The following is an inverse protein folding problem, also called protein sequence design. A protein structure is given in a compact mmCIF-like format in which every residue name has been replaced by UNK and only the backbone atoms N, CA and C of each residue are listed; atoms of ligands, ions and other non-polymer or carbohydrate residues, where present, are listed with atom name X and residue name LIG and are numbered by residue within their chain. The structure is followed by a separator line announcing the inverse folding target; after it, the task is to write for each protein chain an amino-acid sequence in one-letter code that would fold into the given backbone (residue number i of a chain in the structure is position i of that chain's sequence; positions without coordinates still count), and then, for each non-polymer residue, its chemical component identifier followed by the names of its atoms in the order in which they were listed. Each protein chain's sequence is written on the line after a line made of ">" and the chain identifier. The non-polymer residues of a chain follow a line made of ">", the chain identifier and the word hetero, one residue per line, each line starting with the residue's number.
data_IF_061554383648
#
_entry.id   IF_061554383648
#
_cell.length_a   1.000
_cell.length_b   1.000
_cell.length_c   1.000
_cell.angle_alpha   90.00
_cell.angle_beta   90.00
_cell.angle_gamma   90.00
#
_symmetry.space_group_name_H-M   'P 1'
#
loop_
_entity.id
_entity.type
_entity.pdbx_description
1 polymer ?
#
# COMPACT_ATOMS: atom_id res chain seq x y z
N UNK A 1 -17.57 -10.51 -6.84
CA UNK A 1 -16.05 -9.02 -6.14
C UNK A 1 -15.17 -10.00 -5.51
N UNK A 2 -13.43 -9.42 -5.84
CA UNK A 2 -13.05 -10.02 -4.94
C UNK A 2 -12.58 -9.47 -3.33
N UNK A 3 -13.34 -9.98 -2.53
CA UNK A 3 -13.50 -8.98 -1.68
C UNK A 3 -12.10 -9.32 -0.42
N UNK A 4 -11.37 -10.30 -0.40
CA UNK A 4 -10.73 -9.74 0.29
C UNK A 4 -9.18 -9.43 -0.58
N UNK A 5 -8.97 -9.25 -1.78
CA UNK A 5 -7.70 -8.53 -1.85
C UNK A 5 -8.50 -6.62 -1.91
N UNK A 6 -9.16 -6.20 -2.04
CA UNK A 6 -10.21 -4.97 -1.90
C UNK A 6 -9.33 -3.80 -0.48
N UNK A 7 -10.26 -4.78 0.56
CA UNK A 7 -10.04 -5.01 1.87
C UNK A 7 -8.86 -5.21 2.61
N UNK A 8 -8.06 -6.35 1.92
CA UNK A 8 -6.99 -6.55 2.56
C UNK A 8 -8.30 -7.87 3.61
N UNK A 9 -7.03 -8.20 4.73
CA UNK A 9 -7.15 -9.09 5.58
C UNK A 9 -6.33 -9.38 7.09
N UNK A 10 -6.35 -8.61 7.79
CA UNK A 10 -5.73 -9.19 9.30
C UNK A 10 -5.63 -10.34 10.20
N UNK A 11 -5.65 -11.52 10.21
CA UNK A 11 -6.08 -12.32 11.15
C UNK A 11 -4.71 -12.99 11.83
N UNK A 12 -4.70 -13.17 13.16
CA UNK A 12 -3.79 -13.96 13.75
C UNK A 12 -4.88 -14.70 14.85
N UNK A 13 -4.19 -16.64 14.07
CA UNK A 13 -5.01 -17.58 14.32
C UNK A 13 -3.51 -18.38 15.52
N UNK A 14 -3.69 -19.49 15.91
CA UNK A 14 -3.09 -20.23 16.82
C UNK A 14 -2.09 -20.43 15.95
N UNK A 15 -0.66 -20.14 16.12
CA UNK A 15 0.28 -20.63 15.06
C UNK A 15 0.33 -20.01 13.76
N UNK A 16 -0.54 -19.09 13.03
CA UNK A 16 -0.15 -18.56 12.44
C UNK A 16 -0.69 -16.83 12.02
N UNK A 17 -0.34 -16.25 10.90
CA UNK A 17 -1.07 -14.81 10.79
C UNK A 17 -0.91 -14.35 9.56
N UNK A 18 -1.72 -13.83 9.18
CA UNK A 18 -1.90 -13.49 7.96
C UNK A 18 -1.87 -11.48 7.84
N UNK A 19 -1.43 -11.18 7.38
CA UNK A 19 -1.82 -9.57 6.85
C UNK A 19 -1.52 -9.89 4.83
N UNK A 20 -3.02 -9.26 4.78
CA UNK A 20 -2.72 -8.96 3.15
C UNK A 20 -3.41 -7.17 3.16
N UNK A 21 -2.88 -6.68 2.21
CA UNK A 21 -2.92 -5.11 2.33
C UNK A 21 -4.07 -4.46 1.09
N UNK A 22 -4.37 -3.73 0.93
CA UNK A 22 -6.02 -3.28 0.42
C UNK A 22 -5.45 -2.96 -1.24
N UNK A 23 -5.90 -3.18 -2.05
CA UNK A 23 -6.02 -2.93 -3.58
C UNK A 23 -7.23 -2.27 -4.24
N UNK A 24 -6.79 -1.41 -5.49
CA UNK A 24 -7.69 -1.15 -6.01
C UNK A 24 -8.73 -1.90 -7.04
N UNK A 25 -10.16 -1.54 -6.89
CA UNK A 25 -10.86 -2.52 -7.26
C UNK A 25 -10.43 -2.74 -8.89
N UNK A 26 -10.46 -1.58 -9.47
CA UNK A 26 -9.99 -1.58 -11.03
C UNK A 26 -9.17 -2.52 -11.33
N UNK A 27 -8.11 -2.56 -10.88
CA UNK A 27 -7.09 -3.21 -10.72
C UNK A 27 -7.12 -4.76 -11.00
N UNK A 28 -7.77 -4.96 -9.38
CA UNK A 28 -8.18 -6.58 -9.49
C UNK A 28 -9.00 -6.97 -10.76
N UNK A 29 -9.66 -6.04 -11.03
CA UNK A 29 -10.80 -6.62 -12.60
C UNK A 29 -9.95 -6.81 -13.55
N UNK A 30 -9.13 -5.92 -13.60
CA UNK A 30 -8.59 -5.87 -14.92
C UNK A 30 -7.45 -7.20 -15.01
N UNK A 31 -7.36 -7.72 -13.81
CA UNK A 31 -5.81 -8.78 -13.60
C UNK A 31 -6.89 -9.97 -13.47
N UNK A 32 -8.20 -9.92 -12.66
CA UNK A 32 -8.79 -11.06 -13.05
C UNK A 32 -9.62 -11.20 -14.69
N UNK A 33 -9.62 -10.16 -15.83
CA UNK A 33 -9.96 -10.16 -16.93
C UNK A 33 -8.90 -10.55 -17.52
N UNK A 34 -7.82 -10.23 -17.49
CA UNK A 34 -6.55 -10.53 -18.12
C UNK A 34 -6.12 -12.09 -17.77
N UNK A 35 -6.30 -12.93 -16.20
CA UNK A 35 -6.21 -14.50 -16.25
C UNK A 35 -7.49 -15.64 -17.08
N UNK A 36 -8.50 -14.67 -17.49
CA UNK A 36 -9.45 -15.08 -18.08
C UNK A 36 -9.28 -14.99 -19.04
N UNK A 37 -8.53 -13.90 -20.26
CA UNK A 37 -7.95 -13.82 -21.18
C UNK A 37 -6.83 -14.99 -22.17
N UNK A 38 -6.02 -15.00 -21.05
CA UNK A 38 -4.80 -16.27 -20.61
C UNK A 38 -4.44 -16.62 -19.65
N UNK A 39 -4.42 -17.81 -19.31
CA UNK A 39 -4.72 -18.77 -18.71
C UNK A 39 -3.07 -19.03 -18.10
N UNK A 40 -1.90 -18.90 -18.92
CA UNK A 40 -1.00 -19.40 -18.75
C UNK A 40 0.05 -17.97 -17.96
N UNK A 41 -1.15 -16.38 -18.22
CA UNK A 41 0.04 -15.40 -17.58
C UNK A 41 0.92 -15.19 -16.58
N UNK A 42 1.92 -14.54 -16.81
CA UNK A 42 2.92 -14.64 -15.67
C UNK A 42 2.32 -13.78 -14.58
N UNK A 43 3.02 -14.00 -13.09
CA UNK A 43 2.85 -13.19 -12.50
C UNK A 43 3.54 -11.73 -12.83
N UNK A 44 4.62 -11.83 -13.29
CA UNK A 44 5.38 -10.22 -13.80
C UNK A 44 3.94 -9.44 -14.81
N UNK A 45 3.01 -10.12 -15.96
CA UNK A 45 2.30 -9.91 -16.21
C UNK A 45 0.90 -9.96 -15.78
N UNK A 46 0.78 -10.30 -14.45
CA UNK A 46 -0.68 -9.48 -13.50
C UNK A 46 0.16 -8.61 -12.83
N UNK A 47 1.29 -8.38 -12.64
CA UNK A 47 1.93 -7.07 -12.00
C UNK A 47 1.52 -5.97 -12.97
N UNK A 48 1.98 -5.94 -13.83
CA UNK A 48 1.06 -4.68 -14.86
C UNK A 48 -0.21 -4.56 -14.96
N UNK A 49 -1.02 -5.13 -14.59
CA UNK A 49 -2.25 -4.94 -14.22
C UNK A 49 -2.50 -4.65 -12.68
N UNK A 50 -1.58 -4.95 -11.44
CA UNK A 50 -1.74 -4.90 -10.05
C UNK A 50 -0.56 -4.43 -9.77
N UNK A 51 -0.06 -3.11 -9.79
CA UNK A 51 0.79 -2.88 -9.80
C UNK A 51 1.67 -2.81 -7.98
N UNK A 52 0.56 -2.64 -7.44
CA UNK A 52 0.88 -2.76 -6.10
C UNK A 52 -0.27 -1.98 -5.12
N UNK A 53 -0.48 -2.69 -3.43
CA UNK A 53 -1.51 -1.77 -2.72
C UNK A 53 -1.87 -0.83 -2.61
N UNK A 54 -3.02 -0.67 -2.74
CA UNK A 54 -3.83 1.10 -2.65
C UNK A 54 -4.54 1.30 -0.92
N UNK A 55 -3.30 2.36 -0.09
CA UNK A 55 -4.09 2.70 0.85
C UNK A 55 -5.02 3.96 1.02
N UNK A 56 -5.76 3.39 1.69
CA UNK A 56 -6.62 4.94 1.69
C UNK A 56 -6.15 6.28 2.17
N UNK A 57 -4.93 6.18 3.06
CA UNK A 57 -4.47 7.19 3.28
C UNK A 57 -3.36 7.86 2.03
N UNK A 58 -3.28 7.50 0.91
CA UNK A 58 -2.35 8.22 -0.35
C UNK A 58 -0.88 8.17 0.32
N UNK A 59 -0.40 7.36 0.82
CA UNK A 59 0.93 7.28 1.83
C UNK A 59 2.40 6.72 0.13
N UNK A 60 2.89 7.11 0.46
CA UNK A 60 4.78 7.32 -0.44
C UNK A 60 5.53 5.09 0.05
N UNK A 61 4.93 4.38 -0.39
CA UNK A 61 5.45 3.45 -0.91
C UNK A 61 6.85 3.30 -1.08
N UNK A 62 7.65 3.08 -0.32
CA UNK A 62 8.98 2.93 -0.50
C UNK A 62 9.77 1.71 -0.75
N UNK A 63 10.22 1.29 -1.86
CA UNK A 63 11.05 -0.05 -2.34
C UNK A 63 9.78 -0.68 -2.98
N UNK A 64 10.03 -1.15 -4.76
CA UNK A 64 9.06 -2.19 -4.86
C UNK A 64 9.61 -3.82 -5.24
N UNK A 65 10.54 -3.91 -4.96
CA UNK A 65 10.79 -5.12 -4.23
C UNK A 65 10.72 -6.00 -3.49
N UNK A 66 10.13 -5.27 -2.68
CA UNK A 66 9.60 -5.86 -1.21
C UNK A 66 8.18 -6.28 -1.95
N UNK A 67 7.05 -5.40 -2.60
CA UNK A 67 6.13 -6.06 -3.11
C UNK A 67 5.87 -7.69 -4.51
N UNK A 68 7.21 -7.28 -4.98
CA UNK A 68 7.39 -8.02 -6.29
C UNK A 68 7.44 -9.61 -5.50
N UNK A 69 8.62 -9.35 -4.26
CA UNK A 69 8.39 -10.83 -3.27
C UNK A 69 7.14 -11.33 -2.59
N UNK A 70 6.61 -10.47 -2.45
CA UNK A 70 5.01 -10.51 -1.20
C UNK A 70 4.19 -11.57 -2.75
N UNK A 71 4.57 -11.02 -3.90
CA UNK A 71 3.36 -11.51 -5.16
C UNK A 71 4.01 -12.63 -5.63
N UNK A 72 5.62 -13.10 -5.52
CA UNK A 72 5.85 -13.96 -5.84
C UNK A 72 5.40 -15.47 -4.68
N UNK A 73 5.91 -14.81 -3.83
CA UNK A 73 6.38 -16.08 -2.65
C UNK A 73 4.94 -15.97 -1.63
N UNK A 74 4.62 -15.11 -1.56
CA UNK A 74 3.42 -14.69 -0.28
C UNK A 74 3.54 -14.34 0.87
N UNK A 75 5.24 -13.42 1.10
CA UNK A 75 5.98 -13.02 1.95
C UNK A 75 6.73 -11.70 1.87
N UNK A 76 6.32 -10.64 2.28
CA UNK A 76 7.58 -9.71 2.12
C UNK A 76 7.65 -8.60 2.58
N UNK A 77 8.26 -7.62 2.36
CA UNK A 77 7.97 -6.14 3.66
C UNK A 77 7.88 -4.88 2.57
N UNK A 78 7.14 -4.12 3.13
CA UNK A 78 6.44 -2.83 2.48
C UNK A 78 6.79 -1.95 3.22
N UNK A 79 7.73 -0.74 3.24
CA UNK A 79 8.19 0.56 3.74
C UNK A 79 6.60 1.90 3.51
N UNK A 80 6.15 1.96 4.31
CA UNK A 80 5.35 3.33 4.39
C UNK A 80 5.47 4.18 5.03
N UNK A 81 5.46 5.41 4.09
CA UNK A 81 6.23 6.85 4.74
C UNK A 81 4.76 8.00 4.39
N UNK A 82 4.77 8.61 5.39
CA UNK A 82 4.16 10.08 5.24
C UNK A 82 4.86 10.59 4.24
N UNK A 83 3.64 11.48 3.87
CA UNK A 83 3.92 12.99 2.95
C UNK A 83 4.31 13.90 3.88
N UNK A 84 5.51 14.74 3.94
CA UNK A 84 5.58 15.85 4.65
C UNK A 84 6.51 16.40 3.59
N UNK A 85 6.23 17.77 3.32
CA UNK A 85 7.15 18.88 3.16
C UNK A 85 7.89 20.01 3.97
N UNK A 86 8.64 20.63 3.87
CA UNK A 86 9.80 21.82 4.68
C UNK A 86 9.74 23.00 3.71
N UNK A 87 8.73 23.93 4.62
CA UNK A 87 8.62 25.67 4.27
C UNK A 87 9.28 26.46 4.80
N UNK A 88 10.29 26.70 4.16
CA UNK A 88 10.95 27.99 4.94
C UNK A 88 10.60 29.09 4.91
N UNK A 89 10.22 30.00 6.14
CA UNK A 89 9.80 31.46 5.62
C UNK A 89 10.87 32.36 5.51
N UNK A 90 10.36 33.11 4.37
CA UNK A 90 10.83 33.95 3.60
C UNK A 90 11.65 35.13 3.73
N UNK A 91 11.37 35.73 5.14
CA UNK A 91 11.51 36.54 5.83
C UNK A 91 11.75 36.38 7.59
N UNK A 92 11.50 35.12 7.80
CA UNK A 92 12.08 34.83 9.11
C UNK A 92 13.67 33.74 9.80
N UNK A 93 13.68 32.79 8.36
CA UNK A 93 14.50 31.99 7.69
C UNK A 93 14.00 30.56 8.85
N UNK A 94 12.55 30.79 9.38
CA UNK A 94 12.39 29.34 10.00
C UNK A 94 11.69 28.33 9.28
N UNK A 95 11.92 27.51 9.55
CA UNK A 95 11.37 26.33 9.07
C UNK A 95 10.40 25.35 9.42
N UNK A 96 9.32 25.20 8.50
CA UNK A 96 8.17 24.35 9.15
C UNK A 96 7.94 23.19 8.67
N UNK A 97 7.55 22.55 9.41
CA UNK A 97 7.51 20.63 8.32
C UNK A 97 5.98 20.86 8.24
N UNK A 98 5.41 20.68 7.53
CA UNK A 98 4.09 20.31 7.38
C UNK A 98 3.54 18.97 6.45
N UNK A 99 3.25 18.40 7.51
CA UNK A 99 2.89 16.69 7.21
C UNK A 99 1.48 16.66 6.55
N UNK A 100 1.34 16.44 5.31
CA UNK A 100 0.03 16.22 4.78
C UNK A 100 -0.99 14.61 5.08
N UNK A 101 -0.23 13.80 4.85
CA UNK A 101 -0.92 12.23 4.89
C UNK A 101 0.24 11.30 5.67
N UNK A 102 -0.67 11.09 6.70
CA UNK A 102 0.33 9.81 7.85
C UNK A 102 -0.20 8.57 6.90
N UNK A 103 0.32 7.53 7.31
CA UNK A 103 0.69 6.51 7.37
C UNK A 103 -0.86 5.87 7.77
N UNK A 104 -1.00 4.27 7.00
CA UNK A 104 -2.49 3.55 7.53
C UNK A 104 -1.98 3.04 8.47
N UNK A 105 -2.70 2.94 9.45
CA UNK A 105 -3.00 2.59 10.91
C UNK A 105 -2.48 2.77 12.03
N UNK A 106 -1.50 4.45 11.54
CA UNK A 106 -1.00 5.15 12.70
C UNK A 106 -2.20 6.21 13.53
N UNK A 107 -2.63 6.12 14.48
CA UNK A 107 -3.47 6.73 15.21
C UNK A 107 -2.88 8.16 15.52
N UNK A 108 -3.52 9.16 15.00
CA UNK A 108 -3.10 10.37 15.25
C UNK A 108 -4.18 10.96 16.71
N UNK A 109 -3.21 10.48 17.63
CA UNK A 109 -3.79 10.71 18.89
C UNK A 109 -3.35 12.92 19.09
N UNK A 110 -4.10 13.47 18.73
CA UNK A 110 -3.90 14.45 18.99
C UNK A 110 -4.06 14.75 21.25
N UNK A 111 -2.79 14.50 21.50
CA UNK A 111 -2.84 14.63 22.87
C UNK A 111 -3.17 16.72 22.85
N UNK A 112 -4.59 16.32 23.03
CA UNK A 112 -5.12 18.09 23.96
C UNK A 112 -4.53 18.45 25.01
N UNK A 113 -3.43 19.07 25.34
CA UNK A 113 -2.88 19.83 26.68
C UNK A 113 -4.32 20.83 26.65
#
# INVERSE_FOLDING_TARGET
>A
IPNLLLHGSSVIAVGMATNIPPHNLTEVINGCLAYIDDEDISIEGLMEHIPGPDFPTAAIINGRRGIEEAYRTGRGKVYIRARAEVEVDAKTGRETIIVHEIPDQVSRRLRNW
#
